data_IF_472637369518
#
_entry.id   IF_472637369518
#
_cell.length_a   1.000
_cell.length_b   1.000
_cell.length_c   1.000
_cell.angle_alpha   90.00
_cell.angle_beta   90.00
_cell.angle_gamma   90.00
#
_symmetry.space_group_name_H-M   'P 1'
#
loop_
_entity.id
_entity.type
_entity.pdbx_description
1 polymer ?
#
# COMPACT_ATOMS: atom_id res chain seq x y z
N UNK A 1 -9.06 1.35 14.47
CA UNK A 1 -7.91 1.42 15.25
C UNK A 1 -6.48 0.31 14.37
N UNK A 2 -5.34 1.35 14.81
CA UNK A 2 -3.80 0.82 14.41
C UNK A 2 -3.83 -0.85 14.24
N UNK A 3 -4.55 -1.41 15.26
CA UNK A 3 -4.60 -2.89 15.79
C UNK A 3 -5.16 -3.88 14.67
N UNK A 4 -6.42 -2.90 14.32
CA UNK A 4 -7.52 -3.92 12.98
C UNK A 4 -7.03 -3.59 11.78
N UNK A 5 -5.63 -2.42 11.63
CA UNK A 5 -4.98 -2.41 10.41
C UNK A 5 -3.71 -3.42 10.27
N UNK A 6 -3.08 -3.81 11.49
CA UNK A 6 -2.30 -4.25 11.68
C UNK A 6 -2.41 -6.16 11.67
N UNK A 7 -4.01 -6.56 12.56
CA UNK A 7 -4.23 -7.78 12.26
C UNK A 7 -5.00 -7.82 10.93
N UNK A 8 -5.57 -7.02 10.15
CA UNK A 8 -5.71 -7.27 8.44
C UNK A 8 -4.38 -7.41 7.82
N UNK A 9 -3.39 -6.67 8.15
CA UNK A 9 -2.09 -6.63 7.39
C UNK A 9 -1.77 -8.09 7.30
N UNK A 10 -1.64 -8.98 8.90
CA UNK A 10 -0.84 -10.09 8.78
C UNK A 10 -1.55 -11.49 8.55
N UNK A 11 -3.28 -11.30 8.44
CA UNK A 11 -3.76 -11.87 7.63
C UNK A 11 -3.67 -11.99 6.07
N UNK A 12 -3.23 -10.84 5.47
CA UNK A 12 -2.85 -10.16 3.91
C UNK A 12 -1.45 -10.73 3.47
N UNK A 13 -0.51 -11.39 4.58
CA UNK A 13 1.02 -11.87 4.44
C UNK A 13 0.92 -12.94 2.99
N UNK A 14 1.79 -12.88 2.20
CA UNK A 14 1.75 -13.45 1.26
C UNK A 14 0.99 -12.95 0.04
N UNK A 15 -0.04 -12.34 0.23
CA UNK A 15 -0.76 -11.76 -0.79
C UNK A 15 -1.11 -10.41 -1.63
N UNK A 16 -0.45 -9.74 0.01
CA UNK A 16 -0.45 -8.22 0.02
C UNK A 16 0.69 -7.61 0.35
N UNK A 17 1.08 -6.25 0.49
CA UNK A 17 2.26 -5.57 0.69
C UNK A 17 1.95 -4.46 0.93
N UNK A 18 2.09 -3.78 2.04
CA UNK A 18 1.76 -2.35 2.72
C UNK A 18 2.51 -1.13 2.51
N UNK A 19 2.78 0.07 2.29
CA UNK A 19 3.22 1.15 1.98
C UNK A 19 2.77 2.37 3.09
N UNK A 20 3.53 1.99 4.30
CA UNK A 20 3.18 3.05 5.39
C UNK A 20 3.65 4.53 4.05
N UNK A 21 2.44 5.30 4.15
CA UNK A 21 3.01 6.53 3.52
C UNK A 21 3.09 8.01 4.50
N UNK A 22 3.02 7.62 5.66
CA UNK A 22 3.07 8.58 6.96
C UNK A 22 3.53 7.88 8.37
N UNK A 23 3.97 8.66 9.35
CA UNK A 23 4.54 8.21 9.92
C UNK A 23 3.94 7.79 11.16
N UNK A 24 4.35 6.75 11.85
CA UNK A 24 3.89 5.79 12.90
C UNK A 24 2.44 4.79 12.59
N UNK A 25 2.59 4.18 11.51
CA UNK A 25 1.32 3.16 10.90
C UNK A 25 1.57 2.01 10.40
N UNK A 26 3.77 1.76 10.31
CA UNK A 26 3.55 0.53 9.96
C UNK A 26 3.96 -0.47 11.26
N UNK A 27 4.38 0.21 12.87
CA UNK A 27 4.81 -0.59 13.55
C UNK A 27 4.11 -1.45 14.00
N UNK A 28 3.04 -1.71 13.73
CA UNK A 28 1.65 -2.21 14.83
C UNK A 28 1.79 -3.39 13.42
N UNK A 29 1.65 -3.42 12.15
CA UNK A 29 1.58 -4.34 11.49
C UNK A 29 2.84 -5.09 11.00
N UNK A 30 4.17 -4.76 11.36
CA UNK A 30 4.85 -5.82 11.67
C UNK A 30 5.38 -6.57 12.83
N UNK A 31 4.73 -5.55 14.14
CA UNK A 31 4.71 -6.60 15.12
C UNK A 31 3.42 -7.60 15.53
N UNK A 32 2.09 -7.34 13.98
CA UNK A 32 1.32 -8.17 14.18
C UNK A 32 1.78 -9.22 13.16
N UNK A 33 3.02 -9.19 12.55
CA UNK A 33 2.94 -10.06 11.07
C UNK A 33 4.18 -10.68 11.39
N UNK A 34 4.88 -10.82 12.57
CA UNK A 34 5.71 -11.86 13.33
C UNK A 34 6.97 -11.01 12.85
N UNK A 35 7.07 -10.29 12.43
CA UNK A 35 7.87 -9.01 11.71
C UNK A 35 8.55 -9.64 10.76
N UNK A 36 7.41 -10.39 10.03
CA UNK A 36 7.93 -10.11 8.32
C UNK A 36 8.09 -8.58 7.56
N UNK A 37 9.53 -8.54 7.13
CA UNK A 37 9.60 -6.96 6.36
C UNK A 37 9.77 -6.85 5.22
N UNK A 38 9.18 -8.20 4.63
CA UNK A 38 8.51 -7.97 2.83
C UNK A 38 6.90 -7.66 3.32
N UNK A 39 5.92 -7.55 4.64
CA UNK A 39 4.70 -6.78 4.33
C UNK A 39 4.62 -5.84 4.51
N UNK A 40 5.79 -4.70 5.28
CA UNK A 40 5.21 -3.43 5.48
C UNK A 40 6.56 -2.43 4.82
N UNK A 41 6.36 -1.65 4.18
CA UNK A 41 7.64 -0.46 3.63
C UNK A 41 7.44 0.73 4.46
N UNK A 42 7.86 1.52 4.97
CA UNK A 42 7.85 2.85 5.26
C UNK A 42 8.64 3.47 4.58
N UNK A 43 8.23 3.90 3.33
CA UNK A 43 8.94 4.48 2.00
C UNK A 43 8.58 6.57 2.16
N UNK A 44 7.79 7.07 3.17
CA UNK A 44 7.98 8.08 3.65
C UNK A 44 9.12 8.62 4.18
N UNK A 45 10.13 7.98 4.72
CA UNK A 45 11.66 8.81 4.78
C UNK A 45 12.54 9.09 3.81
N UNK A 46 12.40 8.82 2.81
CA UNK A 46 13.08 8.50 1.49
C UNK A 46 12.48 8.44 -0.09
N UNK A 47 11.24 8.74 0.40
CA UNK A 47 10.85 8.63 -1.11
C UNK A 47 11.52 9.46 -1.93
N UNK A 48 12.31 8.93 -3.28
CA UNK A 48 12.72 9.61 -3.97
C UNK A 48 11.49 9.46 -5.21
N UNK A 49 10.54 8.74 -5.78
CA UNK A 49 9.79 8.64 -6.58
C UNK A 49 8.87 7.32 -7.01
N UNK A 50 8.13 6.98 -8.05
CA UNK A 50 7.30 5.54 -8.27
C UNK A 50 8.02 4.38 -8.07
N UNK A 51 9.49 4.68 -8.45
CA UNK A 51 10.63 3.45 -8.57
C UNK A 51 10.71 2.85 -7.14
N UNK A 52 10.36 3.53 -6.52
CA UNK A 52 10.45 3.26 -5.00
C UNK A 52 8.95 2.00 -4.61
N UNK A 53 7.93 2.60 -4.87
CA UNK A 53 6.90 1.97 -4.96
C UNK A 53 7.16 0.42 -5.76
N UNK A 54 7.20 0.73 -6.93
CA UNK A 54 7.35 -0.56 -7.81
C UNK A 54 8.60 -1.75 -7.21
N UNK A 55 9.54 -1.14 -6.80
CA UNK A 55 10.76 -2.30 -6.07
C UNK A 55 10.07 -2.51 -4.88
N UNK A 56 9.17 -2.14 -4.15
CA UNK A 56 8.62 -3.09 -2.96
C UNK A 56 7.77 -3.71 -3.06
N UNK A 57 6.98 -3.59 -4.18
CA UNK A 57 5.99 -4.38 -4.64
C UNK A 57 6.32 -5.44 -5.32
N UNK A 58 7.85 -5.53 -6.02
CA UNK A 58 8.46 -6.50 -6.95
C UNK A 58 9.38 -7.45 -6.11
N UNK A 59 9.92 -6.81 -4.51
CA UNK A 59 10.33 -7.59 -3.81
C UNK A 59 9.07 -8.54 -2.87
N UNK A 60 8.17 -8.04 -2.85
CA UNK A 60 6.92 -8.65 -2.04
C UNK A 60 6.54 -10.10 -2.66
N UNK A 61 6.04 -9.69 -4.18
CA UNK A 61 6.40 -10.67 -5.04
C UNK A 61 4.58 -10.61 -5.24
N UNK A 62 3.98 -9.84 -4.73
CA UNK A 62 2.60 -10.00 -4.88
C UNK A 62 1.87 -8.86 -5.92
N UNK A 63 0.15 -9.24 -6.23
CA UNK A 63 -0.37 -8.81 -6.64
C UNK A 63 -1.75 -7.96 -6.11
N UNK A 64 -0.89 -7.61 -5.17
CA UNK A 64 -2.27 -6.79 -4.16
C UNK A 64 -1.05 -5.73 -3.68
N UNK A 65 -1.15 -4.41 -3.71
CA UNK A 65 -0.81 -3.18 -2.29
C UNK A 65 -1.77 -2.23 -1.66
N UNK A 66 -0.98 -1.79 -0.47
CA UNK A 66 -2.09 -1.01 0.12
C UNK A 66 -1.40 0.12 0.39
N UNK A 67 -1.89 1.50 0.30
CA UNK A 67 -0.96 2.75 0.57
C UNK A 67 -1.85 2.79 1.94
N UNK A 68 -1.07 3.09 3.38
CA UNK A 68 -1.55 3.21 4.76
C UNK A 68 -1.05 4.44 4.65
N UNK A 69 -2.13 5.71 5.30
CA UNK A 69 -1.92 7.01 5.67
C UNK A 69 -2.90 7.00 7.06
N UNK A 70 -2.16 7.96 7.66
CA UNK A 70 -2.05 8.36 9.10
C UNK A 70 -3.85 9.54 8.93
N UNK A 71 -4.62 9.17 9.84
CA UNK A 71 -6.15 9.95 10.54
C UNK A 71 -5.60 10.23 11.82
N UNK A 72 -5.48 11.68 12.66
CA UNK A 72 -5.22 12.51 11.44
C UNK A 72 -3.74 12.66 10.71
N UNK A 73 -4.06 13.26 9.55
CA UNK A 73 -2.02 13.23 8.49
C UNK A 73 -1.20 13.75 9.95
N UNK A 74 -0.40 12.66 9.74
CA UNK A 74 1.44 13.76 10.37
C UNK A 74 1.64 15.07 9.90
N UNK A 75 2.22 15.44 10.59
CA UNK A 75 3.07 16.72 10.23
C UNK A 75 5.27 16.60 9.50
N UNK A 76 5.01 14.66 9.45
CA UNK A 76 6.27 14.44 9.36
C UNK A 76 6.66 14.20 7.99
N UNK A 77 7.66 14.89 7.39
CA UNK A 77 7.15 14.68 5.75
C UNK A 77 6.41 14.18 4.56
N UNK A 78 5.37 15.50 5.34
CA UNK A 78 3.33 15.43 4.23
C UNK A 78 3.71 15.38 3.23
N UNK A 79 4.94 16.15 2.38
CA UNK A 79 4.86 16.41 1.07
C UNK A 79 5.60 14.86 0.48
N UNK A 80 6.03 13.62 1.37
CA UNK A 80 6.34 12.46 0.80
C UNK A 80 5.10 11.89 0.59
N UNK A 81 4.19 11.53 2.10
CA UNK A 81 2.84 11.11 2.02
C UNK A 81 2.00 11.74 0.61
N UNK A 82 1.90 12.73 0.15
CA UNK A 82 1.06 13.24 -0.69
C UNK A 82 2.03 12.59 -1.97
N UNK A 83 3.22 12.89 -2.44
CA UNK A 83 3.97 12.35 -3.36
C UNK A 83 3.57 10.82 -3.52
N UNK A 84 3.51 10.22 -2.56
CA UNK A 84 3.31 8.54 -2.50
C UNK A 84 1.88 8.42 -2.71
N UNK A 85 0.57 8.98 -2.54
CA UNK A 85 -0.62 8.84 -2.67
C UNK A 85 -1.07 8.94 -4.05
N UNK A 86 -0.36 10.29 -4.36
CA UNK A 86 -0.59 10.37 -6.40
C UNK A 86 0.41 9.18 -6.58
N UNK A 87 1.96 9.22 -6.72
CA UNK A 87 2.43 8.35 -7.44
C UNK A 87 1.72 7.07 -7.53
N UNK A 88 1.08 6.38 -6.20
CA UNK A 88 0.43 5.27 -6.59
C UNK A 88 -0.91 4.70 -6.97
N UNK A 89 -1.31 5.75 -7.13
CA UNK A 89 -2.62 6.11 -8.46
C UNK A 89 -2.22 6.28 -9.73
N UNK A 90 -1.02 6.99 -10.42
CA UNK A 90 -0.73 6.86 -11.49
C UNK A 90 -0.05 6.02 -11.57
N UNK A 91 0.38 4.72 -11.12
CA UNK A 91 1.36 4.05 -11.25
C UNK A 91 0.72 3.05 -12.49
N UNK A 92 1.23 2.85 -13.62
CA UNK A 92 0.80 2.23 -14.77
C UNK A 92 0.99 0.38 -14.54
N UNK A 93 0.39 -0.18 -14.94
CA UNK A 93 -0.48 -1.58 -14.86
C UNK A 93 -0.87 -1.71 -12.92
N UNK A 94 -1.17 -0.96 -12.29
CA UNK A 94 -1.63 -1.38 -11.02
C UNK A 94 -3.41 0.02 -11.00
N UNK A 95 -4.94 -0.52 -10.56
CA UNK A 95 -5.44 -0.17 -10.68
C UNK A 95 -6.20 -0.03 -9.34
N UNK A 96 -6.54 1.07 -8.46
CA UNK A 96 -7.21 1.66 -7.54
C UNK A 96 -8.67 0.74 -7.71
N UNK A 97 -8.79 -0.09 -6.36
CA UNK A 97 -10.17 -0.92 -6.28
C UNK A 97 -10.46 -0.63 -4.49
N UNK A 98 -12.10 -0.87 -4.13
CA UNK A 98 -12.11 -0.76 -2.77
C UNK A 98 -11.81 -1.59 -2.07
N UNK A 99 -11.57 -1.36 -0.62
CA UNK A 99 -10.75 -1.46 0.37
C UNK A 99 -11.90 -2.77 1.12
N UNK A 100 -11.31 -3.39 1.65
CA UNK A 100 -12.32 -4.71 2.69
C UNK A 100 -13.25 -3.53 3.40
N UNK A 101 -14.20 -4.26 4.10
CA UNK A 101 -15.17 -3.53 4.67
C UNK A 101 -15.11 -3.28 5.93
N UNK A 102 -13.88 -4.30 6.18
CA UNK A 102 -13.35 -4.45 7.81
C UNK A 102 -12.62 -2.88 7.71
N UNK A 103 -12.06 -2.36 7.30
CA UNK A 103 -10.33 -1.83 6.86
C UNK A 103 -11.08 -0.42 6.21
N UNK A 104 -12.13 -0.59 5.85
CA UNK A 104 -12.80 0.61 5.35
C UNK A 104 -13.08 2.26 6.01
N UNK A 105 -13.49 2.02 6.79
CA UNK A 105 -13.49 3.41 8.03
C UNK A 105 -12.84 3.03 9.15
N UNK A 106 -11.21 2.41 9.31
CA UNK A 106 -10.90 2.64 10.38
C UNK A 106 -10.58 4.34 10.95
N UNK A 107 -10.57 4.69 12.05
CA UNK A 107 -10.74 6.29 12.93
C UNK A 107 -9.19 6.53 12.66
N UNK A 108 -7.97 5.94 13.05
CA UNK A 108 -6.99 6.15 13.15
C UNK A 108 -5.59 6.19 11.58
N UNK A 109 -6.83 5.22 10.86
CA UNK A 109 -5.67 5.14 9.55
C UNK A 109 -6.26 5.36 8.22
N UNK A 110 -6.38 5.51 7.08
CA UNK A 110 -6.49 5.20 5.62
C UNK A 110 -6.06 4.43 4.97
N UNK A 111 -6.67 3.35 3.91
CA UNK A 111 -6.24 2.29 3.64
C UNK A 111 -6.94 3.05 2.02
N UNK A 112 -5.69 2.96 1.21
CA UNK A 112 -6.49 2.71 -0.56
C UNK A 112 -5.31 1.15 -1.07
N UNK A 113 -6.18 0.74 -1.74
CA UNK A 113 -5.87 -0.75 -2.20
C UNK A 113 -5.68 -0.32 -3.87
N UNK A 114 -4.41 -1.41 -4.13
CA UNK A 114 -4.27 -1.59 -5.45
C UNK A 114 -3.74 -2.96 -5.92
N UNK A 115 -4.72 -3.03 -7.08
CA UNK A 115 -4.66 -4.71 -7.80
C UNK A 115 -3.98 -4.19 -9.11
N UNK A 116 -3.39 -5.53 -9.45
CA UNK A 116 -2.41 -5.40 -10.50
C UNK A 116 -3.76 -5.58 -12.11
N UNK A 117 -3.65 -4.75 -12.59
CA UNK A 117 -4.39 -4.64 -14.11
C UNK A 117 -4.11 -6.21 -14.59
N UNK A 118 -4.96 -6.66 -15.39
CA UNK A 118 -4.94 -7.57 -16.29
C UNK A 118 -4.01 -7.35 -17.32
N UNK A 119 -2.96 -7.82 -18.07
CA UNK A 119 -2.86 -7.60 -19.41
C UNK A 119 -3.48 -7.15 -20.15
N UNK A 120 -3.83 -6.26 -20.93
CA UNK A 120 -4.83 -5.72 -21.63
C UNK A 120 -4.60 -6.83 -22.87
N UNK A 121 -5.64 -7.82 -23.17
CA UNK A 121 -6.09 -8.52 -24.34
C UNK A 121 -6.18 -7.96 -25.52
N UNK A 122 -4.73 -7.74 -26.47
CA UNK A 122 -5.30 -6.77 -27.75
C UNK A 122 -5.97 -7.84 -28.63
N UNK A 123 -7.31 -7.67 -28.38
CA UNK A 123 -7.90 -8.10 -29.41
C UNK A 123 -7.63 -7.81 -30.96
N UNK A 124 -6.78 -8.81 -31.46
CA UNK A 124 -6.21 -8.68 -32.56
C UNK A 124 -7.78 -8.90 -33.68
N UNK A 125 -7.68 -7.69 -34.87
CA UNK A 125 -8.90 -7.32 -35.62
C UNK A 125 -8.61 -8.90 -36.55
N UNK A 126 -9.71 -9.91 -36.36
CA UNK A 126 -9.64 -11.02 -37.57
C UNK A 126 -9.90 -10.56 -38.73
N UNK A 127 -9.03 -11.04 -39.54
CA UNK A 127 -8.62 -10.38 -41.01
C UNK A 127 -10.16 -10.96 -41.83
#
# INVERSE_FOLDING_TARGET
SLTRAGEFAARAAGRATFLAADWGVANQMLCLSDGDTNLVHELFWGYRGPDDIRDCIDRAGVDAFYVVTKKPPTTVHPENTRRIVRDAAELPGWRETPVEPEVADLPAVGLRKFLRAAPETTSRPQP
#
